data_IF_900937989616
#
_entry.id   IF_900937989616
#
_cell.length_a   1.000
_cell.length_b   1.000
_cell.length_c   1.000
_cell.angle_alpha   90.00
_cell.angle_beta   90.00
_cell.angle_gamma   90.00
#
_symmetry.space_group_name_H-M   'P 1'
#
loop_
_entity.id
_entity.type
_entity.pdbx_description
1 polymer ?
#
# COMPACT_ATOMS: atom_id res chain seq x y z
N UNK A 1 8.54 12.70 4.08
CA UNK A 1 8.68 11.36 3.78
C UNK A 1 8.72 10.58 4.63
N UNK A 2 7.92 9.61 5.48
CA UNK A 2 8.02 8.90 6.37
C UNK A 2 9.22 8.29 6.95
N UNK A 3 9.92 7.60 5.62
CA UNK A 3 11.01 6.71 5.97
C UNK A 3 12.19 7.75 6.36
N UNK A 4 12.41 8.99 6.10
CA UNK A 4 13.65 10.10 6.01
C UNK A 4 13.72 10.20 7.65
N UNK A 5 12.28 10.80 8.07
CA UNK A 5 12.08 11.30 9.54
C UNK A 5 12.55 10.34 10.56
N UNK A 6 12.34 9.04 10.13
CA UNK A 6 12.60 7.82 10.79
C UNK A 6 13.54 7.07 10.81
N UNK A 7 14.64 7.87 9.70
CA UNK A 7 15.95 6.94 9.77
C UNK A 7 15.93 5.78 9.46
N UNK A 8 14.86 5.13 8.79
CA UNK A 8 14.80 3.51 8.29
C UNK A 8 15.59 3.85 6.90
N UNK A 9 16.23 2.53 6.52
CA UNK A 9 16.90 2.05 5.82
C UNK A 9 16.17 1.94 4.68
N UNK A 10 16.31 2.23 3.56
CA UNK A 10 15.46 2.19 2.39
C UNK A 10 16.33 2.53 0.90
N UNK A 11 16.06 2.04 -0.28
CA UNK A 11 16.68 2.15 -1.48
C UNK A 11 15.65 3.00 -2.36
N UNK A 12 15.23 3.20 -3.11
CA UNK A 12 14.47 3.86 -3.94
C UNK A 12 14.79 2.87 -5.42
N UNK A 13 13.33 2.77 -5.87
CA UNK A 13 14.06 1.52 -7.27
C UNK A 13 12.82 2.01 -8.19
N UNK A 14 12.99 1.68 -9.97
CA UNK A 14 12.38 2.47 -10.55
C UNK A 14 11.55 0.88 -11.25
N UNK A 15 10.95 0.45 -10.39
CA UNK A 15 10.07 -0.90 -11.34
C UNK A 15 8.56 -0.61 -10.45
N UNK A 16 8.20 0.51 -10.29
CA UNK A 16 6.88 0.54 -9.80
C UNK A 16 6.04 -0.20 -10.46
N UNK A 17 5.55 -0.14 -11.77
CA UNK A 17 4.81 -1.35 -12.66
C UNK A 17 5.17 -2.74 -12.32
N UNK A 18 5.87 -3.22 -12.43
CA UNK A 18 6.31 -4.56 -11.33
C UNK A 18 5.97 -5.09 -10.28
N UNK A 19 6.22 -3.81 -9.43
CA UNK A 19 5.44 -4.23 -7.90
C UNK A 19 3.95 -4.16 -7.76
N UNK A 20 3.30 -3.15 -8.46
CA UNK A 20 1.99 -2.61 -9.01
C UNK A 20 1.21 -4.19 -9.51
N UNK A 21 1.70 -4.61 -10.99
CA UNK A 21 1.32 -5.42 -11.51
C UNK A 21 1.29 -6.65 -10.58
N UNK A 22 2.51 -7.01 -9.62
CA UNK A 22 2.81 -8.44 -9.15
C UNK A 22 1.64 -8.25 -7.61
N UNK A 23 1.74 -6.95 -7.35
CA UNK A 23 0.28 -6.45 -6.03
C UNK A 23 -0.85 -7.27 -6.72
N UNK A 24 -1.34 -6.39 -7.51
CA UNK A 24 -2.60 -6.91 -8.38
C UNK A 24 -2.58 -8.38 -8.50
N UNK A 25 -1.79 -9.44 -9.29
CA UNK A 25 -1.41 -10.79 -9.26
C UNK A 25 -2.07 -11.78 -8.06
N UNK A 26 -1.34 -10.96 -6.91
CA UNK A 26 -1.50 -11.32 -5.42
C UNK A 26 -2.78 -11.21 -4.98
N UNK A 27 -2.93 -10.15 -4.42
CA UNK A 27 -3.91 -9.34 -4.15
C UNK A 27 -5.30 -9.14 -4.48
N UNK A 28 -5.87 -8.98 -5.90
CA UNK A 28 -6.60 -9.45 -6.85
C UNK A 28 -6.48 -10.03 -8.32
N UNK A 29 -6.02 -11.34 -8.01
CA UNK A 29 -5.08 -12.15 -9.06
C UNK A 29 -7.04 -13.03 -9.23
N UNK A 30 -7.69 -13.05 -8.38
CA UNK A 30 -9.20 -13.95 -8.13
C UNK A 30 -10.18 -13.25 -8.87
N UNK A 31 -9.84 -11.53 -9.13
CA UNK A 31 -11.07 -11.33 -10.12
C UNK A 31 -10.67 -11.14 -11.34
N UNK A 32 -11.43 -11.15 -12.31
CA UNK A 32 -11.50 -11.18 -14.13
C UNK A 32 -11.25 -8.96 -13.85
N UNK A 33 -10.73 -9.40 -15.26
CA UNK A 33 -10.46 -8.30 -15.49
C UNK A 33 -11.52 -6.81 -15.96
N UNK A 34 -12.83 -7.62 -16.42
CA UNK A 34 -14.36 -6.73 -16.18
C UNK A 34 -14.79 -6.27 -14.48
N UNK A 35 -14.50 -7.71 -13.80
CA UNK A 35 -14.68 -7.05 -12.37
C UNK A 35 -13.89 -5.89 -11.25
N UNK A 36 -12.19 -6.37 -12.10
CA UNK A 36 -11.59 -4.91 -11.67
C UNK A 36 -12.30 -3.19 -12.38
N UNK A 37 -11.79 -3.41 -13.54
CA UNK A 37 -11.83 -2.50 -14.21
C UNK A 37 -13.51 -1.41 -14.24
N UNK A 38 -14.50 -2.55 -14.94
CA UNK A 38 -16.14 -1.52 -14.85
C UNK A 38 -16.52 -1.85 -13.93
N UNK A 39 -16.39 -3.08 -12.87
CA UNK A 39 -17.30 -2.82 -11.86
C UNK A 39 -16.34 -1.90 -10.49
N UNK A 40 -15.36 -2.04 -10.19
CA UNK A 40 -14.82 -1.41 -8.91
C UNK A 40 -13.99 -0.55 -9.38
N UNK A 41 -13.68 -0.48 -10.91
CA UNK A 41 -12.61 0.86 -10.66
C UNK A 41 -11.47 1.40 -10.13
N UNK A 42 -10.61 -0.26 -9.78
CA UNK A 42 -9.65 -0.92 -9.72
C UNK A 42 -8.11 0.20 -10.63
N UNK A 43 -8.57 0.42 -11.49
CA UNK A 43 -7.91 1.03 -12.46
C UNK A 43 -7.51 2.86 -11.87
N UNK A 44 -8.57 3.22 -11.08
CA UNK A 44 -7.75 4.47 -10.06
C UNK A 44 -7.53 3.82 -9.21
N UNK A 45 -7.70 3.18 -8.23
CA UNK A 45 -7.39 2.90 -7.01
C UNK A 45 -7.12 1.38 -6.76
N UNK A 46 -6.04 0.76 -6.50
CA UNK A 46 -5.92 -0.55 -6.32
C UNK A 46 -6.58 -1.09 -4.68
N UNK A 47 -6.87 -0.47 -3.36
CA UNK A 47 -7.77 -0.70 -2.54
C UNK A 47 -9.10 -0.79 -2.87
N UNK A 48 -9.67 0.00 -3.88
CA UNK A 48 -10.81 -0.51 -4.60
C UNK A 48 -11.47 -2.28 -4.16
N UNK A 49 -9.92 -2.98 -4.16
CA UNK A 49 -10.43 -5.16 -3.93
C UNK A 49 -10.79 -5.00 -2.46
N UNK A 50 -10.51 -4.02 -1.67
CA UNK A 50 -10.90 -3.96 -0.04
C UNK A 50 -12.12 -3.19 0.16
N UNK A 51 -12.76 -2.21 -0.41
CA UNK A 51 -13.91 -1.51 -0.12
C UNK A 51 -14.96 -1.77 -1.08
N UNK A 52 -14.71 -2.57 -2.14
CA UNK A 52 -15.85 -3.43 -2.50
C UNK A 52 -15.80 -4.71 -2.37
N UNK A 53 -15.52 -4.96 -1.08
CA UNK A 53 -15.39 -6.24 -0.25
C UNK A 53 -15.43 -7.54 -1.03
N UNK A 54 -14.58 -7.27 -2.41
CA UNK A 54 -13.88 -8.41 -3.12
C UNK A 54 -12.89 -9.36 -2.30
N UNK A 55 -12.01 -8.56 -1.36
CA UNK A 55 -11.32 -9.35 -0.50
C UNK A 55 -11.58 -9.19 0.77
N UNK A 56 -12.02 -10.40 1.98
CA UNK A 56 -11.62 -9.90 3.02
C UNK A 56 -11.17 -9.43 3.47
N UNK A 57 -10.69 -8.93 4.16
CA UNK A 57 -9.40 -7.73 4.92
C UNK A 57 -9.78 -7.57 6.34
N UNK A 58 -8.83 -6.74 7.00
CA UNK A 58 -8.64 -6.22 8.76
C UNK A 58 -9.26 -4.63 7.91
N UNK A 59 -9.87 -3.77 9.00
CA UNK A 59 -10.18 -2.46 7.99
C UNK A 59 -10.26 -1.81 9.46
N UNK A 60 -9.64 -0.67 9.12
CA UNK A 60 -9.63 0.61 10.05
C UNK A 60 -8.43 -0.06 11.55
N UNK A 61 -8.76 0.16 13.21
CA UNK A 61 -8.32 0.04 13.58
C UNK A 61 -8.07 -1.04 14.10
N UNK A 62 -8.60 -2.60 13.46
CA UNK A 62 -8.14 -3.94 13.54
C UNK A 62 -6.87 -4.02 12.74
N UNK A 63 -6.98 -3.63 11.39
CA UNK A 63 -5.81 -3.73 10.38
C UNK A 63 -4.69 -2.23 10.65
N UNK A 64 -4.97 -1.43 11.55
CA UNK A 64 -3.68 -0.95 12.03
C UNK A 64 -3.16 -1.50 13.11
N UNK A 65 -4.27 -2.17 13.90
CA UNK A 65 -3.42 -3.03 15.12
C UNK A 65 -2.85 -3.99 14.60
N UNK A 66 -2.94 -4.81 13.82
CA UNK A 66 -2.25 -5.67 13.06
C UNK A 66 -1.00 -5.81 12.58
N UNK A 67 -0.99 -4.44 11.35
CA UNK A 67 0.18 -3.91 10.84
C UNK A 67 1.26 -3.71 11.94
N UNK A 68 0.43 -3.37 12.77
CA UNK A 68 1.67 -2.93 14.15
C UNK A 68 2.13 -3.77 15.09
N UNK A 69 1.65 -5.03 14.88
CA UNK A 69 1.92 -5.97 15.66
C UNK A 69 2.90 -7.23 15.28
N UNK A 70 2.74 -7.20 13.60
CA UNK A 70 3.39 -7.56 12.29
C UNK A 70 5.03 -7.66 12.91
N UNK A 71 5.59 -8.80 12.65
CA UNK A 71 7.05 -7.96 12.86
C UNK A 71 7.64 -8.24 11.18
N UNK A 72 8.07 -7.25 10.89
CA UNK A 72 8.47 -7.24 9.27
C UNK A 72 9.52 -7.32 8.75
N UNK A 73 10.37 -7.74 7.94
CA UNK A 73 11.51 -8.54 8.04
C UNK A 73 11.72 -7.65 6.34
N UNK A 74 11.21 -6.66 6.00
CA UNK A 74 11.41 -6.34 4.61
C UNK A 74 9.96 -5.66 3.92
N UNK A 75 9.70 -5.04 3.36
CA UNK A 75 8.67 -4.75 2.29
C UNK A 75 8.85 -3.64 1.52
N UNK A 76 7.83 -3.47 0.36
CA UNK A 76 8.12 -2.34 -0.62
C UNK A 76 6.88 -1.36 0.17
N UNK A 77 7.45 0.22 -0.51
CA UNK A 77 6.36 0.85 -0.14
C UNK A 77 6.04 1.67 -1.62
N UNK A 78 4.88 2.06 -2.20
CA UNK A 78 4.96 2.73 -3.84
C UNK A 78 3.34 3.26 -3.00
N UNK A 79 2.62 4.33 -3.81
CA UNK A 79 1.26 5.01 -3.90
C UNK A 79 0.95 4.83 -5.37
N UNK A 80 -0.24 5.26 -5.58
CA UNK A 80 -1.20 4.77 -6.41
C UNK A 80 -0.75 6.14 -7.59
N UNK A 81 -0.30 7.29 -7.04
CA UNK A 81 0.22 8.25 -7.84
C UNK A 81 -1.27 9.17 -8.44
N UNK A 82 -1.12 10.67 -8.32
CA UNK A 82 -0.78 11.49 -9.00
C UNK A 82 -1.25 12.65 -8.09
N UNK A 83 0.71 12.92 -7.97
CA UNK A 83 1.07 14.50 -7.58
C UNK A 83 0.58 15.63 -7.97
N UNK A 84 -0.32 16.14 -7.62
CA UNK A 84 -0.98 17.47 -7.94
C UNK A 84 -0.02 18.80 -7.58
N UNK A 85 1.13 18.38 -6.93
CA UNK A 85 1.92 19.11 -6.15
C UNK A 85 3.16 19.27 -6.68
N UNK A 86 3.43 20.21 -6.65
CA UNK A 86 4.37 20.84 -7.94
C UNK A 86 6.19 20.70 -7.20
N UNK A 87 5.77 19.66 -5.56
CA UNK A 87 6.84 19.78 -5.47
C UNK A 87 7.98 18.37 -5.11
N UNK A 88 7.55 17.64 -5.86
CA UNK A 88 7.92 15.82 -5.58
C UNK A 88 8.27 15.25 -6.47
N UNK A 89 8.63 15.36 -7.96
CA UNK A 89 9.38 15.13 -9.10
C UNK A 89 10.31 13.77 -8.07
N UNK A 90 10.62 13.64 -6.88
CA UNK A 90 12.13 12.83 -6.77
C UNK A 90 11.04 11.45 -6.15
N UNK A 91 10.01 11.45 -5.91
CA UNK A 91 9.09 9.99 -5.50
C UNK A 91 7.85 9.51 -6.07
N UNK A 92 8.16 10.24 -7.21
CA UNK A 92 6.99 9.96 -8.33
C UNK A 92 7.40 8.63 -9.07
N UNK A 93 6.90 7.67 -9.23
CA UNK A 93 6.61 6.49 -10.14
C UNK A 93 8.01 5.23 -9.52
N UNK A 94 8.56 5.71 -7.83
CA UNK A 94 9.09 5.14 -7.27
C UNK A 94 8.54 3.97 -5.94
N UNK A 95 9.11 2.93 -6.43
CA UNK A 95 9.31 1.90 -4.97
C UNK A 95 10.19 2.25 -3.96
N UNK A 96 10.08 2.20 -2.90
CA UNK A 96 10.75 2.51 -1.30
C UNK A 96 11.04 1.15 -1.07
N UNK A 97 11.99 0.73 -1.58
CA UNK A 97 12.43 -0.87 -0.14
C UNK A 97 13.11 -0.40 0.66
N UNK A 98 12.51 -0.88 1.93
CA UNK A 98 12.83 -1.15 2.87
C UNK A 98 13.40 -2.21 3.55
N UNK A 99 14.41 -2.38 4.44
CA UNK A 99 15.09 -3.53 4.78
C UNK A 99 14.89 -3.51 6.52
N UNK A 100 14.99 -2.66 6.97
CA UNK A 100 14.96 -2.45 8.41
C UNK A 100 13.18 -1.95 9.09
N UNK A 101 12.27 -2.94 8.62
CA UNK A 101 11.04 -2.60 8.67
C UNK A 101 10.07 -2.61 9.93
N UNK A 102 11.07 -3.21 11.24
CA UNK A 102 10.25 -3.63 12.19
C UNK A 102 9.81 -1.95 13.08
N UNK A 103 10.37 -0.69 12.49
CA UNK A 103 9.83 0.40 13.14
C UNK A 103 9.32 1.46 12.57
N UNK A 104 8.37 1.14 11.74
CA UNK A 104 7.33 1.81 10.98
C UNK A 104 6.00 1.00 11.84
N UNK A 105 5.45 1.89 11.85
CA UNK A 105 4.10 1.80 12.66
C UNK A 105 2.88 2.82 11.61
N UNK A 106 1.50 2.13 12.14
CA UNK A 106 0.26 2.86 11.16
C UNK A 106 -0.08 3.84 11.25
N UNK A 107 0.48 4.59 12.06
CA UNK A 107 0.55 6.05 13.03
C UNK A 107 1.67 7.06 11.86
N UNK A 108 2.34 6.40 11.10
CA UNK A 108 3.30 7.17 10.78
C UNK A 108 3.06 7.54 9.13
N UNK A 109 2.12 6.61 8.90
CA UNK A 109 1.64 6.96 7.52
C UNK A 109 -0.18 7.55 7.68
N UNK A 110 -0.06 7.98 8.21
CA UNK A 110 -1.80 8.88 8.52
C UNK A 110 -1.64 9.80 8.00
N UNK A 111 -0.79 10.78 7.14
CA UNK A 111 -1.07 12.02 6.79
C UNK A 111 -0.34 11.74 4.98
N UNK A 112 0.06 10.45 4.75
CA UNK A 112 0.07 9.84 3.73
C UNK A 112 -1.41 9.07 2.79
N UNK A 113 -0.94 9.72 1.40
CA UNK A 113 -2.79 9.25 0.89
C UNK A 113 -2.18 8.31 -0.46
N UNK A 114 -3.44 7.15 -0.39
CA UNK A 114 -3.26 6.07 -1.04
C UNK A 114 -1.45 5.67 -1.10
N UNK A 115 -1.17 5.21 0.41
CA UNK A 115 0.20 4.41 0.40
C UNK A 115 -0.20 3.21 0.14
N UNK A 116 0.33 2.46 -0.51
CA UNK A 116 0.51 0.40 -0.17
C UNK A 116 2.31 0.40 0.32
N UNK A 117 1.55 -0.48 1.34
CA UNK A 117 2.89 -0.98 2.24
C UNK A 117 2.81 -2.78 1.86
N UNK A 118 3.77 -3.51 1.49
CA UNK A 118 3.71 -4.96 0.71
C UNK A 118 5.03 -5.36 1.24
N UNK A 119 4.31 -6.84 1.74
CA UNK A 119 5.62 -7.54 1.99
C UNK A 119 6.54 -7.63 0.94
N UNK A 120 7.91 -8.13 1.17
CA UNK A 120 9.08 -8.18 0.28
C UNK A 120 8.36 -9.46 -0.88
N UNK A 121 8.02 -10.47 -0.25
CA UNK A 121 7.22 -11.37 -0.58
C UNK A 121 5.81 -11.39 -1.14
N UNK A 122 5.32 -10.21 -1.31
CA UNK A 122 3.86 -10.32 -0.98
C UNK A 122 3.11 -11.31 -0.41
N UNK A 123 3.27 -11.71 1.09
CA UNK A 123 2.76 -12.39 2.04
C UNK A 123 1.37 -11.19 2.95
N UNK A 124 1.34 -10.77 2.68
CA UNK A 124 0.57 -9.23 3.42
C UNK A 124 0.70 -7.93 2.74
N UNK A 125 -0.41 -7.00 2.98
CA UNK A 125 -0.02 -5.72 2.70
C UNK A 125 -1.08 -5.09 3.64
N UNK A 126 -0.44 -3.36 3.60
CA UNK A 126 -1.49 -2.66 4.48
C UNK A 126 -1.30 -1.13 3.37
N UNK A 127 -2.64 -0.65 3.45
CA UNK A 127 -3.17 0.20 2.55
C UNK A 127 -3.36 1.55 3.55
N UNK A 128 -3.30 2.51 3.31
CA UNK A 128 -3.48 3.91 3.78
C UNK A 128 -4.06 4.71 2.62
N UNK A 129 -5.51 4.90 2.78
CA UNK A 129 -5.81 5.58 1.60
C UNK A 129 -6.29 6.84 1.82
N UNK A 130 -6.43 7.78 0.91
CA UNK A 130 -6.69 9.12 1.01
C UNK A 130 -8.09 9.45 1.62
N UNK A 131 -9.09 8.46 1.84
CA UNK A 131 -10.54 8.67 2.13
C UNK A 131 -10.80 8.38 3.83
N UNK A 132 -10.03 9.17 4.67
CA UNK A 132 -10.09 9.22 5.69
C UNK A 132 -10.93 9.15 6.60
N UNK A 133 -10.78 8.47 7.80
CA UNK A 133 -11.92 7.92 8.39
C UNK A 133 -13.36 7.01 7.83
N UNK A 134 -13.54 7.52 6.19
CA UNK A 134 -14.59 6.53 5.56
C UNK A 134 -14.55 5.43 5.11
N UNK A 135 -12.91 5.34 4.62
CA UNK A 135 -12.82 3.81 3.88
C UNK A 135 -11.27 3.30 4.42
N UNK A 136 -11.28 2.01 4.81
CA UNK A 136 -9.73 2.10 5.18
C UNK A 136 -9.01 2.65 6.80
N UNK A 137 -7.99 2.08 7.08
CA UNK A 137 -6.71 1.59 6.19
C UNK A 137 -7.09 0.07 6.16
N UNK A 138 -6.85 -0.49 5.26
CA UNK A 138 -6.89 -2.19 5.00
C UNK A 138 -5.55 -2.68 5.44
N UNK A 139 -6.00 -3.69 5.77
CA UNK A 139 -4.61 -5.00 6.24
C UNK A 139 -5.01 -6.06 5.41
N UNK A 140 -4.13 -7.08 4.93
CA UNK A 140 -4.69 -8.58 3.99
C UNK A 140 -3.33 -9.22 4.28
N UNK A 141 -3.79 -10.31 5.37
CA UNK A 141 -2.21 -11.38 4.94
C UNK A 141 -3.18 -12.61 4.41
N UNK A 142 -1.85 -13.67 4.05
CA UNK A 142 -2.38 -14.68 2.96
C UNK A 142 -2.14 -15.88 4.63
#
# INVERSE_FOLDING_TARGET
>A
MVLLDKKINFQALDNLEEIKNKWIEVFAGHLTEKERIEEIGMDGYLWHVFSYEKRDCLEGNEARKAFDELRKRGYYIFFEDYVYDYYSSEYENKVFEVFDGDKARAKDFNKEDDIYIVDKYFRWTYVNTHERDWLGPYFYKL
#
